data_IF_649309301943
#
_entry.id   IF_649309301943
#
_cell.length_a   1.000
_cell.length_b   1.000
_cell.length_c   1.000
_cell.angle_alpha   90.00
_cell.angle_beta   90.00
_cell.angle_gamma   90.00
#
_symmetry.space_group_name_H-M   'P 1'
#
loop_
_entity.id
_entity.type
_entity.pdbx_description
1 polymer ?
#
# COMPACT_ATOMS: atom_id res chain seq x y z
N UNK A 1 6.22 -14.61 28.31
CA UNK A 1 6.98 -16.15 27.27
C UNK A 1 8.18 -14.84 27.01
N UNK A 2 9.70 -15.38 26.81
CA UNK A 2 10.53 -14.82 26.12
C UNK A 2 10.64 -15.15 24.67
N UNK A 3 10.80 -14.33 23.86
CA UNK A 3 11.11 -15.08 22.48
C UNK A 3 11.48 -16.28 21.71
N UNK A 4 12.93 -16.54 22.40
CA UNK A 4 13.83 -17.36 22.38
C UNK A 4 12.68 -18.74 22.89
N UNK A 5 12.24 -18.33 23.58
CA UNK A 5 11.00 -19.89 24.26
C UNK A 5 9.71 -19.92 23.35
N UNK A 6 9.74 -19.06 22.76
CA UNK A 6 8.57 -18.66 21.47
C UNK A 6 8.81 -19.43 20.46
N UNK A 7 9.81 -19.55 19.75
CA UNK A 7 10.21 -19.95 18.85
C UNK A 7 9.78 -21.42 17.97
N UNK A 8 10.29 -22.16 19.33
CA UNK A 8 9.77 -23.37 19.08
C UNK A 8 8.55 -24.00 19.04
N UNK A 9 7.50 -22.86 19.85
CA UNK A 9 6.00 -23.15 19.71
C UNK A 9 5.58 -22.44 18.64
N UNK A 10 6.06 -21.35 18.14
CA UNK A 10 5.82 -20.93 16.74
C UNK A 10 6.21 -21.69 15.55
N UNK A 11 7.00 -22.30 14.84
CA UNK A 11 7.28 -23.51 14.24
C UNK A 11 6.06 -24.54 14.25
N UNK A 12 6.36 -25.26 15.39
CA UNK A 12 5.40 -26.11 15.88
C UNK A 12 3.68 -25.53 15.12
N UNK A 13 3.02 -24.43 16.10
CA UNK A 13 2.13 -24.15 14.93
C UNK A 13 2.09 -23.96 13.32
N UNK A 14 3.18 -23.54 12.93
CA UNK A 14 2.89 -23.20 11.33
C UNK A 14 3.17 -24.30 10.95
N UNK A 15 3.73 -25.33 11.26
CA UNK A 15 3.61 -26.48 11.03
C UNK A 15 2.44 -27.52 10.77
N UNK A 16 1.76 -27.10 11.93
CA UNK A 16 0.14 -27.44 11.60
C UNK A 16 -0.70 -26.99 11.25
N UNK A 17 -0.39 -25.48 10.82
CA UNK A 17 -1.50 -24.73 9.65
C UNK A 17 -0.80 -25.05 8.56
N UNK A 18 0.60 -25.51 8.04
CA UNK A 18 0.91 -26.24 6.75
C UNK A 18 0.35 -27.52 6.18
N UNK A 19 0.05 -28.51 7.56
CA UNK A 19 -0.55 -29.62 7.48
C UNK A 19 -1.84 -29.31 6.90
N UNK A 20 -2.65 -28.32 7.60
CA UNK A 20 -3.98 -28.31 7.42
C UNK A 20 -4.14 -27.86 6.02
N UNK A 21 -3.03 -27.10 5.39
CA UNK A 21 -3.05 -26.50 3.84
C UNK A 21 -3.23 -27.86 3.09
N UNK A 22 -1.85 -28.62 3.54
CA UNK A 22 -1.88 -29.55 2.30
C UNK A 22 -2.40 -30.83 2.36
N UNK A 23 -3.75 -31.61 3.91
CA UNK A 23 -3.93 -32.42 4.18
C UNK A 23 -5.86 -32.36 3.86
N UNK A 24 -6.36 -31.01 3.33
CA UNK A 24 -7.65 -31.50 2.95
C UNK A 24 -8.93 -31.13 4.10
N UNK A 25 -7.94 -30.96 5.42
CA UNK A 25 -8.31 -31.22 6.65
C UNK A 25 -9.46 -29.47 6.46
N UNK A 26 -10.26 -30.33 7.59
CA UNK A 26 -11.92 -28.70 7.74
C UNK A 26 -11.43 -28.02 8.00
N UNK A 27 -12.11 -26.53 7.27
CA UNK A 27 -11.84 -25.27 7.86
C UNK A 27 -11.65 -24.79 9.19
N UNK A 28 -12.12 -25.47 10.03
CA UNK A 28 -11.86 -25.27 11.55
C UNK A 28 -10.66 -26.15 11.73
N UNK A 29 -10.23 -26.91 11.40
CA UNK A 29 -8.66 -27.44 11.96
C UNK A 29 -7.53 -26.05 11.71
N UNK A 30 -7.87 -25.53 10.23
CA UNK A 30 -7.18 -24.73 9.77
C UNK A 30 -7.23 -23.31 10.24
N UNK A 31 -8.58 -23.11 10.73
CA UNK A 31 -8.70 -21.96 11.95
C UNK A 31 -7.80 -21.69 12.99
N UNK A 32 -8.33 -22.96 13.65
CA UNK A 32 -7.06 -23.11 14.82
C UNK A 32 -5.94 -23.20 15.26
N UNK A 33 -5.55 -24.11 13.66
CA UNK A 33 -4.25 -23.73 13.76
C UNK A 33 -3.52 -22.32 13.68
N UNK A 34 -4.47 -21.59 12.81
CA UNK A 34 -3.81 -19.99 12.55
C UNK A 34 -4.06 -19.25 13.68
N UNK A 35 -5.14 -19.15 14.50
CA UNK A 35 -5.21 -18.55 15.77
C UNK A 35 -3.66 -19.19 16.77
N UNK A 36 -4.01 -20.44 16.99
CA UNK A 36 -2.66 -20.96 17.77
C UNK A 36 -0.89 -20.34 16.81
N UNK A 37 -0.56 -20.11 16.00
CA UNK A 37 0.18 -19.05 15.58
C UNK A 37 -0.03 -17.54 15.71
N UNK A 38 -1.06 -16.63 15.43
CA UNK A 38 -0.79 -15.81 15.42
C UNK A 38 -1.13 -15.44 17.23
N UNK A 39 -1.72 -16.31 17.53
CA UNK A 39 -1.59 -15.60 18.99
C UNK A 39 0.17 -15.66 19.53
N UNK A 40 0.36 -16.68 19.45
CA UNK A 40 2.40 -17.03 19.71
C UNK A 40 2.77 -16.03 19.19
N UNK A 41 2.80 -15.93 17.97
CA UNK A 41 3.65 -14.50 17.31
C UNK A 41 3.20 -13.40 18.18
N UNK A 42 1.91 -12.91 18.48
CA UNK A 42 1.93 -11.80 18.87
C UNK A 42 2.39 -11.51 20.06
N UNK A 43 2.34 -12.82 21.00
CA UNK A 43 3.18 -12.65 22.28
C UNK A 43 4.29 -13.13 22.31
N UNK A 44 4.89 -13.67 21.39
CA UNK A 44 6.46 -13.77 21.39
C UNK A 44 7.00 -11.87 20.81
N UNK A 45 6.24 -11.12 20.06
CA UNK A 45 6.40 -9.64 19.45
C UNK A 45 6.38 -8.56 20.66
N UNK A 46 6.94 -8.81 21.81
CA UNK A 46 7.31 -7.66 22.58
C UNK A 46 8.03 -6.57 22.73
N UNK A 47 9.12 -6.84 22.05
CA UNK A 47 10.25 -5.84 21.71
C UNK A 47 10.34 -5.52 20.16
N UNK A 48 10.99 -4.60 19.57
CA UNK A 48 11.32 -4.36 18.02
C UNK A 48 12.72 -5.68 17.92
N UNK A 49 13.25 -6.31 18.59
CA UNK A 49 13.95 -7.49 18.17
C UNK A 49 13.50 -8.57 18.23
N UNK A 50 12.18 -9.11 18.66
CA UNK A 50 11.30 -10.16 18.65
C UNK A 50 10.38 -10.41 17.16
N UNK A 51 10.29 -8.86 17.03
CA UNK A 51 9.75 -8.87 15.57
C UNK A 51 10.67 -9.49 14.54
N UNK A 52 11.83 -8.90 14.82
CA UNK A 52 12.44 -9.37 13.41
C UNK A 52 12.65 -11.01 13.24
N UNK A 53 13.13 -11.42 14.50
CA UNK A 53 13.18 -12.99 14.71
C UNK A 53 12.22 -13.27 14.17
N UNK A 54 10.50 -12.85 14.72
CA UNK A 54 9.73 -13.16 14.36
C UNK A 54 9.02 -13.67 12.59
N UNK A 55 9.78 -12.01 11.95
CA UNK A 55 9.46 -11.93 10.25
C UNK A 55 10.65 -13.03 10.02
N UNK A 56 11.55 -13.19 10.81
CA UNK A 56 12.18 -14.37 9.68
C UNK A 56 11.63 -15.85 9.66
N UNK A 57 10.97 -16.08 10.35
CA UNK A 57 10.75 -16.99 10.92
C UNK A 57 9.35 -17.35 9.55
N UNK A 58 8.45 -16.13 10.50
CA UNK A 58 6.77 -16.55 9.33
C UNK A 58 6.78 -16.09 8.05
N UNK A 59 8.00 -15.41 7.71
CA UNK A 59 8.26 -14.88 6.11
C UNK A 59 9.39 -16.26 5.70
N UNK A 60 9.71 -17.08 6.28
CA UNK A 60 10.31 -18.58 5.77
C UNK A 60 9.68 -18.73 4.32
N UNK A 61 10.52 -18.69 3.27
CA UNK A 61 9.82 -19.16 1.89
C UNK A 61 9.35 -20.06 1.71
N UNK A 62 9.84 -21.30 2.11
CA UNK A 62 9.23 -22.97 2.21
C UNK A 62 8.14 -23.03 3.05
N UNK A 63 8.67 -22.55 4.51
CA UNK A 63 7.33 -23.02 5.52
C UNK A 63 6.75 -21.83 6.10
N UNK A 64 7.07 -21.14 5.86
CA UNK A 64 6.31 -19.49 6.03
C UNK A 64 4.95 -19.36 5.76
N UNK A 65 4.27 -18.23 6.03
CA UNK A 65 2.50 -18.03 5.88
C UNK A 65 2.79 -17.56 4.71
N UNK A 66 3.47 -17.25 3.82
CA UNK A 66 3.04 -17.35 2.44
C UNK A 66 3.15 -18.09 1.46
N UNK A 67 4.19 -19.18 2.30
CA UNK A 67 3.95 -20.59 1.47
C UNK A 67 2.73 -21.53 2.16
N UNK A 68 2.07 -21.32 3.22
CA UNK A 68 0.69 -21.64 3.44
C UNK A 68 -0.05 -20.90 2.65
N UNK A 69 -0.37 -19.43 2.01
CA UNK A 69 -1.48 -19.02 1.56
C UNK A 69 -1.52 -19.55 0.45
N UNK A 70 -0.32 -19.55 -0.24
CA UNK A 70 0.00 -20.32 -1.90
C UNK A 70 -0.67 -21.99 -1.68
N UNK A 71 -0.19 -22.50 -0.97
CA UNK A 71 -0.41 -24.29 -0.79
C UNK A 71 -1.48 -24.13 -0.31
N UNK A 72 -2.40 -23.22 0.50
CA UNK A 72 -3.96 -23.54 0.12
C UNK A 72 -5.03 -22.81 -0.55
N UNK A 73 -4.28 -22.13 -1.27
CA UNK A 73 -4.82 -21.76 -2.97
C UNK A 73 -5.01 -22.57 -3.48
N UNK A 74 -4.02 -23.52 -3.83
CA UNK A 74 -3.98 -24.72 -4.83
C UNK A 74 -4.91 -25.93 -4.42
N UNK A 75 -5.21 -26.18 -2.89
CA UNK A 75 -5.72 -27.34 -2.34
C UNK A 75 -7.12 -27.27 -1.95
N UNK A 76 -6.88 -25.95 -1.20
CA UNK A 76 -8.74 -25.58 -0.46
C UNK A 76 -9.42 -24.40 -1.29
N UNK A 77 -8.25 -23.50 -1.87
CA UNK A 77 -9.16 -23.00 -3.05
C UNK A 77 -10.14 -21.68 -2.06
N UNK A 78 -11.45 -21.58 -2.16
CA UNK A 78 -12.27 -20.74 -1.76
C UNK A 78 -12.75 -20.94 0.25
N UNK A 79 -12.42 -22.38 0.12
CA UNK A 79 -13.17 -23.17 1.47
C UNK A 79 -12.03 -21.90 2.73
N UNK A 80 -10.78 -21.59 2.51
CA UNK A 80 -9.93 -21.51 3.18
C UNK A 80 -9.61 -19.71 3.21
N UNK A 81 -10.78 -18.93 2.53
CA UNK A 81 -10.41 -17.51 2.15
C UNK A 81 -10.22 -16.69 3.00
N UNK A 82 -10.83 -16.83 4.06
CA UNK A 82 -11.23 -16.23 4.81
C UNK A 82 -9.51 -15.87 5.97
N UNK A 83 -8.85 -17.30 6.07
CA UNK A 83 -7.73 -17.59 7.05
C UNK A 83 -6.55 -16.82 6.23
N UNK A 84 -7.05 -17.05 4.49
CA UNK A 84 -5.64 -16.47 3.66
C UNK A 84 -5.84 -14.73 3.80
N UNK A 85 -7.30 -13.89 3.97
CA UNK A 85 -7.08 -12.47 4.38
C UNK A 85 -6.42 -12.03 5.78
N UNK A 86 -6.83 -13.20 6.70
CA UNK A 86 -6.25 -12.93 8.08
C UNK A 86 -4.61 -12.81 7.81
N UNK A 87 -4.07 -14.18 7.24
CA UNK A 87 -2.90 -14.28 7.34
C UNK A 87 -1.97 -12.82 6.67
N UNK A 88 -2.87 -12.55 5.35
CA UNK A 88 -2.29 -11.18 4.16
C UNK A 88 -2.26 -10.33 5.41
N UNK A 89 -3.40 -9.79 6.04
CA UNK A 89 -3.58 -8.69 6.82
C UNK A 89 -2.74 -8.72 8.24
N UNK A 90 -2.56 -9.86 8.71
CA UNK A 90 -1.06 -9.74 10.04
C UNK A 90 0.15 -9.66 9.37
N UNK A 91 0.68 -10.23 8.25
CA UNK A 91 2.12 -10.15 7.25
C UNK A 91 2.18 -8.21 7.51
N UNK A 92 0.60 -7.57 6.86
CA UNK A 92 1.00 -6.31 6.80
C UNK A 92 1.23 -5.59 8.03
N UNK A 93 0.76 -5.71 8.90
CA UNK A 93 0.62 -5.08 10.46
C UNK A 93 2.00 -6.25 11.02
N UNK A 94 2.73 -6.90 10.87
CA UNK A 94 3.99 -7.60 11.11
C UNK A 94 5.22 -6.26 10.14
N UNK A 95 4.68 -6.71 9.05
CA UNK A 95 5.39 -5.58 8.30
C UNK A 95 5.87 -3.71 8.76
N UNK A 96 4.36 -3.36 9.61
CA UNK A 96 4.41 -2.50 9.15
C UNK A 96 5.32 -1.94 10.61
N UNK A 97 5.02 -3.10 11.50
CA UNK A 97 5.66 -3.36 13.69
C UNK A 97 7.34 -3.35 12.96
N UNK A 98 7.75 -3.68 11.86
CA UNK A 98 8.92 -3.97 11.96
C UNK A 98 9.81 -2.72 11.60
N UNK A 99 9.52 -1.80 10.38
CA UNK A 99 9.18 -0.48 9.82
C UNK A 99 10.41 -0.77 8.79
N UNK A 100 11.39 -0.08 8.46
CA UNK A 100 12.06 0.02 7.12
C UNK A 100 13.07 -0.12 7.67
N UNK A 101 13.60 -0.38 8.74
CA UNK A 101 15.52 -0.56 9.32
C UNK A 101 15.30 -2.28 9.10
N UNK A 102 14.91 -2.88 9.57
CA UNK A 102 14.68 -4.26 9.51
C UNK A 102 13.77 -4.56 8.48
N UNK A 103 12.34 -4.37 8.24
CA UNK A 103 11.79 -5.14 6.85
C UNK A 103 12.36 -4.87 5.74
N UNK A 104 13.22 -3.88 5.32
CA UNK A 104 13.36 -3.89 3.53
C UNK A 104 13.77 -5.11 3.03
N UNK A 105 14.74 -5.86 4.02
CA UNK A 105 15.41 -7.26 3.32
C UNK A 105 14.38 -8.47 3.06
N UNK A 106 12.53 -7.95 3.53
CA UNK A 106 12.11 -9.20 2.70
C UNK A 106 10.95 -8.34 2.07
N UNK A 107 11.62 -7.27 1.31
CA UNK A 107 10.63 -6.86 0.30
C UNK A 107 10.28 -7.81 -1.19
N UNK A 108 11.73 -8.28 -1.33
CA UNK A 108 11.56 -8.88 -2.56
C UNK A 108 10.41 -10.42 -2.60
N UNK A 109 10.57 -10.91 -1.23
CA UNK A 109 10.12 -12.02 -1.04
C UNK A 109 8.42 -11.77 -0.87
N UNK A 110 8.02 -10.26 -0.16
CA UNK A 110 6.66 -10.16 -0.01
C UNK A 110 6.14 -9.83 -1.42
N UNK A 111 7.05 -8.65 -2.53
CA UNK A 111 6.59 -8.66 -3.72
C UNK A 111 6.29 -9.65 -4.55
N UNK A 112 7.13 -10.64 -4.81
CA UNK A 112 6.77 -11.73 -5.38
C UNK A 112 6.05 -12.64 -4.83
N UNK A 113 5.67 -13.39 -3.85
CA UNK A 113 4.80 -13.78 -3.23
C UNK A 113 3.35 -13.24 -3.46
N UNK A 114 3.15 -11.95 -3.14
CA UNK A 114 1.87 -11.42 -3.12
C UNK A 114 1.78 -11.08 -4.64
N UNK A 115 2.35 -10.94 -5.38
CA UNK A 115 1.84 -10.69 -7.04
C UNK A 115 1.68 -12.26 -7.30
N UNK A 116 2.43 -13.06 -7.09
CA UNK A 116 2.00 -14.59 -6.92
C UNK A 116 0.57 -14.93 -6.58
N UNK A 117 0.09 -14.79 -5.34
CA UNK A 117 -1.06 -14.90 -4.88
C UNK A 117 -2.18 -14.07 -5.55
N UNK A 118 -2.04 -12.60 -5.73
CA UNK A 118 -2.74 -11.66 -6.49
C UNK A 118 -3.05 -12.16 -7.97
N UNK A 119 -2.45 -12.90 -8.47
CA UNK A 119 -2.37 -13.92 -10.11
C UNK A 119 -3.46 -15.29 -9.63
N UNK A 120 -2.81 -16.07 -8.83
CA UNK A 120 -3.56 -17.57 -8.62
C UNK A 120 -4.96 -17.32 -7.82
N UNK A 121 -5.39 -16.63 -7.06
CA UNK A 121 -6.64 -16.04 -6.21
C UNK A 121 -7.69 -16.64 -6.99
N UNK A 122 -8.73 -16.91 -6.87
CA UNK A 122 -10.08 -17.05 -7.80
C UNK A 122 -10.92 -15.92 -7.10
N UNK A 123 -10.63 -16.06 -5.78
CA UNK A 123 -11.68 -14.67 -5.10
C UNK A 123 -10.78 -13.41 -5.13
N UNK A 124 -11.47 -11.80 -5.52
CA UNK A 124 -11.07 -10.82 -5.89
C UNK A 124 -10.95 -10.42 -4.44
N UNK A 125 -11.26 -10.88 -3.23
CA UNK A 125 -11.23 -10.59 -1.85
C UNK A 125 -9.84 -11.14 -1.34
N UNK A 126 -9.65 -12.04 -1.70
CA UNK A 126 -7.90 -12.68 -1.69
C UNK A 126 -6.91 -11.89 -1.81
N UNK A 127 -7.17 -11.44 -3.62
CA UNK A 127 -6.25 -11.17 -4.23
C UNK A 127 -6.43 -9.33 -3.69
N UNK A 128 -6.98 -8.77 -3.38
CA UNK A 128 -6.89 -7.64 -2.61
C UNK A 128 -6.39 -7.28 -0.95
N UNK A 129 -6.33 -8.65 -0.15
CA UNK A 129 -5.69 -8.59 0.54
C UNK A 129 -4.15 -8.43 0.40
N UNK A 130 -3.36 -8.86 -0.92
CA UNK A 130 -2.25 -8.93 -0.98
C UNK A 130 -1.51 -7.36 -1.48
N UNK A 131 -2.56 -6.54 -1.39
CA UNK A 131 -2.04 -5.25 -1.62
C UNK A 131 -1.46 -3.98 -0.53
N UNK A 132 -2.04 -5.14 0.66
CA UNK A 132 -2.00 -4.39 2.47
C UNK A 132 -0.35 -4.68 2.19
N UNK A 133 0.09 -5.79 2.76
CA UNK A 133 1.86 -5.97 2.72
C UNK A 133 2.64 -5.02 1.50
N UNK A 134 2.16 -4.98 0.11
CA UNK A 134 2.69 -5.19 -0.86
C UNK A 134 3.03 -2.73 -1.11
N UNK A 135 2.01 -2.54 -0.56
CA UNK A 135 1.51 -1.12 -0.21
C UNK A 135 3.38 -0.71 1.14
N UNK A 136 2.87 -1.29 2.25
CA UNK A 136 3.93 -1.18 3.47
C UNK A 136 5.16 -1.59 2.79
N UNK A 137 5.60 -2.25 2.02
CA UNK A 137 7.16 -2.81 1.49
C UNK A 137 7.66 -1.68 0.66
N UNK A 138 6.75 -1.35 -0.36
CA UNK A 138 6.99 -0.72 -1.52
C UNK A 138 7.10 0.99 -1.01
N UNK A 139 6.16 1.28 0.32
CA UNK A 139 6.57 2.88 0.91
C UNK A 139 7.54 3.13 1.86
N UNK A 140 9.07 1.76 1.75
CA UNK A 140 9.47 2.06 2.34
C UNK A 140 11.01 3.14 1.39
N UNK A 141 11.87 3.44 2.41
CA UNK A 141 13.17 3.85 1.39
C UNK A 141 13.98 2.61 0.86
N UNK A 142 13.77 2.26 -0.31
CA UNK A 142 14.11 0.77 -0.93
C UNK A 142 15.61 1.20 -1.36
N UNK A 143 16.63 0.64 -0.42
CA UNK A 143 18.03 0.60 -1.44
C UNK A 143 18.51 -0.03 -2.52
N UNK A 144 19.00 0.63 -3.42
CA UNK A 144 19.20 0.32 -5.10
C UNK A 144 19.37 -1.48 -5.30
N UNK A 145 20.01 -2.59 -4.12
CA UNK A 145 19.90 -3.84 -4.04
C UNK A 145 18.56 -4.57 -4.21
N UNK A 146 17.69 -4.03 -3.18
CA UNK A 146 16.25 -4.21 -3.16
C UNK A 146 15.20 -3.77 -4.00
N UNK A 147 15.68 -2.59 -4.92
CA UNK A 147 15.12 -2.77 -5.92
C UNK A 147 14.97 -3.26 -7.06
N UNK A 148 16.66 -3.45 -7.45
CA UNK A 148 16.70 -4.48 -8.37
C UNK A 148 16.40 -6.13 -8.40
N UNK A 149 16.12 -6.77 -7.07
CA UNK A 149 15.33 -7.54 -6.51
C UNK A 149 13.97 -7.66 -7.44
N UNK A 150 13.36 -6.49 -7.39
CA UNK A 150 11.80 -6.12 -7.81
C UNK A 150 11.47 -6.43 -8.61
N UNK A 151 10.69 -7.31 -9.71
CA UNK A 151 10.09 -6.99 -11.12
C UNK A 151 9.27 -6.11 -11.11
N UNK A 152 9.36 -4.82 -10.60
CA UNK A 152 8.43 -3.48 -11.25
C UNK A 152 7.65 -3.47 -12.81
N UNK A 153 8.42 -4.13 -13.60
CA UNK A 153 7.82 -3.74 -14.50
C UNK A 153 6.54 -4.89 -14.82
N UNK A 154 6.97 -6.22 -14.25
CA UNK A 154 5.87 -7.55 -14.39
C UNK A 154 4.51 -6.95 -13.11
N UNK A 155 4.61 -6.08 -12.13
CA UNK A 155 3.91 -5.95 -11.41
C UNK A 155 3.37 -4.71 -11.59
N UNK A 156 3.77 -3.83 -12.61
CA UNK A 156 2.70 -2.81 -13.13
C UNK A 156 1.58 -3.21 -14.00
N UNK A 157 2.53 -3.93 -15.37
CA UNK A 157 1.67 -4.51 -16.18
C UNK A 157 0.16 -5.41 -15.41
N UNK A 158 0.44 -6.35 -14.50
CA UNK A 158 -0.12 -6.95 -13.83
C UNK A 158 -1.46 -6.68 -13.38
N UNK A 159 -1.11 -5.45 -12.31
CA UNK A 159 -2.11 -4.21 -11.32
C UNK A 159 -2.43 -3.40 -12.37
N UNK A 160 -1.99 -2.90 -13.43
CA UNK A 160 -3.15 -1.96 -14.54
C UNK A 160 -4.02 -3.18 -14.74
N UNK A 161 -3.40 -4.11 -15.52
CA UNK A 161 -4.43 -5.26 -16.34
C UNK A 161 -5.58 -5.73 -15.59
N UNK A 162 -5.28 -5.48 -14.37
CA UNK A 162 -6.46 -6.20 -13.27
C UNK A 162 -7.48 -5.10 -12.46
N UNK A 163 -6.99 -3.75 -12.50
CA UNK A 163 -7.17 -2.23 -12.38
C UNK A 163 -8.72 -2.42 -14.33
N UNK A 164 -7.69 -2.74 -15.14
CA UNK A 164 -8.92 -2.08 -16.03
C UNK A 164 -9.95 -3.56 -16.87
N UNK A 165 -9.25 -4.64 -16.22
CA UNK A 165 -10.58 -5.53 -16.94
C UNK A 165 -11.53 -5.91 -15.73
N UNK A 166 -11.29 -5.69 -14.53
CA UNK A 166 -11.97 -6.06 -13.20
C UNK A 166 -13.03 -5.37 -13.11
N UNK A 167 -14.01 -5.18 -13.43
CA UNK A 167 -15.55 -4.02 -13.29
C UNK A 167 -15.84 -4.28 -11.82
N UNK A 168 -15.56 -5.36 -11.20
CA UNK A 168 -15.94 -5.89 -9.70
C UNK A 168 -15.34 -5.42 -8.41
N UNK A 169 -14.31 -4.94 -9.15
CA UNK A 169 -13.52 -4.09 -7.54
C UNK A 169 -13.99 -3.01 -7.36
N UNK A 170 -13.81 -3.35 -5.83
CA UNK A 170 -14.78 -2.00 -5.78
C UNK A 170 -13.60 -0.80 -4.85
N UNK A 171 -13.87 0.42 -5.01
CA UNK A 171 -13.38 2.04 -5.66
C UNK A 171 -11.92 1.50 -4.34
N UNK A 172 -12.23 1.09 -2.97
CA UNK A 172 -11.53 1.31 -2.56
C UNK A 172 -10.24 0.56 -3.00
N UNK A 173 -10.10 -0.88 -3.41
CA UNK A 173 -9.21 -1.92 -4.18
C UNK A 173 -8.43 -1.05 -5.32
N UNK A 174 -9.31 -0.66 -6.20
CA UNK A 174 -8.89 0.27 -7.60
C UNK A 174 -7.93 1.38 -7.00
N UNK A 175 -8.30 2.22 -5.73
CA UNK A 175 -7.38 3.40 -5.24
C UNK A 175 -6.14 2.62 -4.96
N UNK A 176 -5.87 1.10 -3.95
CA UNK A 176 -4.74 0.48 -3.77
C UNK A 176 -4.42 0.63 -4.97
N UNK A 177 -5.07 0.02 -5.72
CA UNK A 177 -3.89 -0.58 -6.83
C UNK A 177 -3.51 0.80 -7.92
N UNK A 178 -4.18 2.03 -7.97
CA UNK A 178 -3.02 2.68 -8.45
C UNK A 178 -2.36 3.68 -7.53
N UNK A 179 -2.51 3.84 -6.00
CA UNK A 179 -1.60 4.00 -5.22
C UNK A 179 0.17 2.76 -5.59
N UNK A 180 -0.61 1.61 -5.48
CA UNK A 180 1.11 0.70 -6.51
C UNK A 180 1.44 1.23 -6.84
N UNK A 181 0.58 1.01 -8.24
CA UNK A 181 1.13 1.90 -9.51
C UNK A 181 2.01 3.21 -10.03
N UNK A 182 1.72 4.19 -8.61
CA UNK A 182 2.55 5.57 -8.80
C UNK A 182 3.56 4.97 -8.01
N UNK A 183 3.64 4.41 -6.78
CA UNK A 183 5.08 4.16 -5.94
C UNK A 183 6.19 3.05 -6.80
N UNK A 184 5.04 2.40 -7.57
CA UNK A 184 6.24 1.62 -8.76
C UNK A 184 6.77 2.34 -9.47
N UNK A 185 6.06 3.40 -10.02
CA UNK A 185 6.82 4.26 -10.96
C UNK A 185 7.48 5.67 -10.01
N UNK A 186 7.75 5.98 -9.12
CA UNK A 186 8.97 6.90 -8.12
C UNK A 186 9.80 5.35 -8.19
N UNK A 187 9.97 4.67 -7.57
CA UNK A 187 11.38 3.28 -7.46
C UNK A 187 11.74 3.05 -9.09
N UNK A 188 11.29 3.00 -9.61
CA UNK A 188 12.10 2.90 -11.08
C UNK A 188 11.14 3.13 -12.32
N UNK A 189 11.63 4.66 -12.55
CA UNK A 189 10.98 5.76 -13.58
C UNK A 189 11.39 5.32 -14.43
N UNK A 190 12.77 4.82 -14.76
CA UNK A 190 13.51 4.43 -16.28
C UNK A 190 12.57 2.96 -16.85
N UNK A 191 12.11 2.22 -15.65
CA UNK A 191 11.54 0.98 -16.38
C UNK A 191 10.37 1.73 -17.34
N UNK A 192 9.86 2.67 -17.16
CA UNK A 192 8.22 2.82 -18.02
C UNK A 192 8.58 3.78 -18.60
N UNK A 193 8.97 3.73 -19.57
CA UNK A 193 9.14 4.88 -21.13
C UNK A 193 7.59 4.72 -21.64
N UNK A 194 7.53 5.73 -22.47
CA UNK A 194 6.40 5.91 -23.32
C UNK A 194 5.96 4.98 -24.12
N UNK A 195 5.15 4.09 -24.79
CA UNK A 195 5.08 3.45 -25.19
C UNK A 195 4.97 1.59 -24.98
N UNK A 196 5.01 1.63 -23.78
CA UNK A 196 4.86 0.45 -23.05
C UNK A 196 3.85 0.35 -22.75
N UNK A 197 3.18 -0.79 -22.08
CA UNK A 197 1.58 -0.97 -21.83
C UNK A 197 1.32 -0.68 -20.58
N UNK A 198 2.21 -0.04 -19.37
CA UNK A 198 2.07 0.56 -18.32
C UNK A 198 3.16 1.81 -18.64
N UNK A 199 2.63 2.83 -19.37
CA UNK A 199 3.15 4.24 -19.11
C UNK A 199 2.80 5.89 -17.79
N UNK A 200 3.84 6.62 -18.26
CA UNK A 200 3.60 7.57 -17.18
C UNK A 200 2.43 8.77 -17.69
N UNK A 201 2.24 8.65 -19.13
CA UNK A 201 1.07 8.94 -19.85
C UNK A 201 -0.54 8.27 -19.41
N UNK A 202 -0.02 7.49 -19.11
CA UNK A 202 -1.63 6.42 -18.48
C UNK A 202 -2.23 6.44 -17.67
N UNK A 203 -0.41 6.36 -16.54
CA UNK A 203 -1.29 6.76 -15.39
C UNK A 203 -1.98 8.40 -14.73
N UNK A 204 -1.00 8.97 -15.72
CA UNK A 204 -1.38 10.36 -15.37
C UNK A 204 -3.10 11.13 -16.15
N UNK A 205 -3.39 10.40 -17.22
CA UNK A 205 -4.62 10.51 -17.86
C UNK A 205 -5.79 9.70 -16.79
N UNK A 206 -5.22 8.25 -16.69
CA UNK A 206 -6.06 7.72 -15.81
C UNK A 206 -6.69 8.19 -14.57
N UNK A 207 -5.84 9.36 -13.80
CA UNK A 207 -6.06 9.48 -12.62
C UNK A 207 -6.52 10.65 -12.55
N UNK A 208 -6.26 11.45 -13.55
CA UNK A 208 -6.63 12.68 -14.08
C UNK A 208 -8.74 12.48 -14.19
N UNK A 209 -8.52 11.30 -15.11
CA UNK A 209 -10.24 11.09 -15.40
C UNK A 209 -10.55 10.71 -13.92
N UNK A 210 -10.14 9.56 -13.07
CA UNK A 210 -10.66 9.48 -11.98
C UNK A 210 -11.45 10.81 -11.22
N UNK A 211 -10.13 11.72 -10.98
CA UNK A 211 -10.06 13.10 -10.15
C UNK A 211 -11.41 14.05 -10.53
N UNK A 212 -11.61 13.84 -11.99
CA UNK A 212 -12.33 14.52 -12.48
C UNK A 212 -13.71 14.07 -12.38
N UNK A 213 -14.02 13.38 -12.22
CA UNK A 213 -15.29 12.34 -11.81
C UNK A 213 -15.68 12.93 -10.53
N UNK A 214 -16.87 14.20 -10.25
CA UNK A 214 -17.50 14.76 -9.35
C UNK A 214 -18.34 13.49 -8.72
N UNK A 215 -18.31 13.27 -6.97
CA UNK A 215 -18.75 12.49 -6.86
C UNK A 215 -18.89 12.18 -4.94
N UNK A 216 -19.68 12.75 -4.66
CA UNK A 216 -20.03 13.18 -2.93
C UNK A 216 -19.78 11.59 -1.98
N UNK A 217 -19.49 10.97 -2.67
CA UNK A 217 -19.86 9.33 -1.53
C UNK A 217 -18.28 8.92 -1.26
N UNK A 218 -18.17 8.62 0.13
CA UNK A 218 -16.98 7.74 1.09
C UNK A 218 -16.00 6.60 -0.07
N UNK A 219 -16.90 6.08 -1.37
CA UNK A 219 -16.40 5.65 -1.88
C UNK A 219 -15.60 6.16 -3.10
N UNK A 220 -15.94 6.94 -3.50
CA UNK A 220 -15.26 8.02 -4.52
C UNK A 220 -14.15 8.40 -3.59
N UNK A 221 -13.62 8.80 -2.49
CA UNK A 221 -12.67 9.18 -1.73
C UNK A 221 -11.63 8.48 -1.87
N UNK A 222 -12.08 6.71 -1.36
CA UNK A 222 -10.92 5.94 -1.47
C UNK A 222 -10.41 5.59 -2.97
N UNK A 223 -10.92 5.59 -3.67
CA UNK A 223 -10.74 5.75 -5.17
C UNK A 223 -9.77 7.28 -5.37
N UNK A 224 -10.21 8.74 -5.41
CA UNK A 224 -9.51 9.73 -5.20
C UNK A 224 -8.33 9.43 -4.12
N UNK A 225 -8.07 9.30 -3.41
CA UNK A 225 -7.21 8.81 -2.73
C UNK A 225 -5.67 8.34 -2.89
N UNK A 226 -6.20 7.47 -3.76
CA UNK A 226 -5.06 6.22 -4.79
C UNK A 226 -4.86 7.22 -5.92
N UNK A 227 -5.59 7.54 -7.13
CA UNK A 227 -5.61 8.37 -7.75
C UNK A 227 -4.59 9.34 -7.46
N UNK A 228 -4.90 10.24 -6.75
CA UNK A 228 -4.24 11.65 -5.84
C UNK A 228 -2.68 11.26 -5.59
N UNK A 229 -2.33 10.47 -4.85
CA UNK A 229 -1.23 9.61 -4.66
C UNK A 229 -0.33 8.94 -5.88
N UNK A 230 -1.47 8.75 -6.97
CA UNK A 230 -0.59 8.16 -7.94
C UNK A 230 -0.45 9.33 -8.83
N UNK A 231 -1.31 10.12 -9.36
CA UNK A 231 -0.91 11.30 -10.35
C UNK A 231 0.26 12.15 -9.47
N UNK A 232 0.62 12.80 -7.97
CA UNK A 232 1.73 13.03 -7.60
C UNK A 232 3.25 12.50 -8.26
N UNK A 233 3.42 10.86 -8.20
CA UNK A 233 4.20 10.22 -9.14
C UNK A 233 4.34 10.70 -10.19
N UNK A 234 3.29 10.73 -11.28
CA UNK A 234 3.45 11.01 -12.32
C UNK A 234 3.62 12.35 -12.57
N UNK A 235 3.38 13.53 -11.98
CA UNK A 235 3.69 14.67 -12.27
C UNK A 235 4.78 15.16 -11.85
N UNK A 236 5.88 14.87 -10.63
CA UNK A 236 6.80 14.51 -10.03
C UNK A 236 7.60 14.51 -10.50
N UNK A 237 8.10 14.03 -11.71
CA UNK A 237 9.14 12.47 -12.71
C UNK A 237 8.64 13.69 -14.11
N UNK A 238 7.83 13.90 -14.01
CA UNK A 238 7.68 14.75 -15.45
C UNK A 238 8.46 16.08 -15.50
N UNK A 239 9.08 16.49 -16.24
CA UNK A 239 10.30 17.71 -16.42
C UNK A 239 9.86 18.88 -16.72
N UNK A 240 8.58 18.80 -18.04
CA UNK A 240 8.19 19.84 -18.95
C UNK A 240 6.74 19.67 -19.32
N UNK A 241 5.74 19.19 -18.44
CA UNK A 241 4.79 19.05 -18.35
C UNK A 241 3.81 20.45 -18.14
N UNK A 242 3.37 20.64 -19.38
CA UNK A 242 2.52 21.38 -19.83
C UNK A 242 0.57 21.30 -19.29
N UNK A 243 0.33 20.18 -18.71
CA UNK A 243 -0.39 19.34 -18.66
C UNK A 243 -1.15 20.24 -17.58
N UNK A 244 -1.77 20.87 -18.21
CA UNK A 244 -2.70 21.89 -17.06
C UNK A 244 -4.30 21.33 -16.50
N UNK A 245 -4.90 20.24 -17.54
CA UNK A 245 -5.74 19.57 -17.21
C UNK A 245 -5.71 18.81 -15.79
N UNK A 246 -4.34 17.89 -15.60
CA UNK A 246 -3.94 17.30 -14.42
C UNK A 246 -3.66 17.58 -13.71
N UNK A 247 -2.86 19.08 -13.69
CA UNK A 247 -2.26 19.93 -12.75
C UNK A 247 -3.27 20.61 -11.56
N UNK A 248 -3.80 21.33 -12.58
CA UNK A 248 -5.75 22.10 -11.97
C UNK A 248 -6.38 20.57 -11.03
N UNK A 249 -6.64 19.64 -12.01
CA UNK A 249 -7.70 18.74 -11.08
C UNK A 249 -6.58 18.03 -9.53
N UNK A 250 -5.50 18.47 -9.95
CA UNK A 250 -4.18 17.76 -8.38
C UNK A 250 -4.59 18.98 -7.28
N UNK A 251 -4.47 20.15 -8.00
CA UNK A 251 -4.90 21.28 -7.05
C UNK A 251 -6.12 21.25 -6.56
N UNK A 252 -7.01 21.61 -7.16
CA UNK A 252 -8.30 21.22 -7.15
C UNK A 252 -8.93 19.99 -5.81
N UNK A 253 -8.08 19.13 -5.82
CA UNK A 253 -8.82 18.12 -4.68
C UNK A 253 -7.31 18.26 -3.47
N UNK A 254 -6.27 18.85 -3.68
CA UNK A 254 -5.44 19.39 -2.72
C UNK A 254 -6.15 20.68 -1.89
N UNK A 255 -6.91 21.33 -2.53
CA UNK A 255 -7.54 22.22 -1.49
C UNK A 255 -9.28 22.05 -1.02
N UNK A 256 -9.64 20.97 -1.68
CA UNK A 256 -10.34 20.01 -0.98
C UNK A 256 -10.69 19.01 -0.11
N UNK A 257 -9.21 18.46 0.40
CA UNK A 257 -8.98 17.17 0.80
C UNK A 257 -8.20 18.32 2.08
N UNK A 258 -7.21 19.12 1.99
CA UNK A 258 -7.05 19.90 2.94
C UNK A 258 -7.67 21.27 3.81
N UNK A 259 -9.19 21.44 3.06
CA UNK A 259 -10.03 21.93 3.70
C UNK A 259 -10.18 21.57 5.52
N UNK A 260 -10.00 22.18 6.22
CA UNK A 260 -10.42 22.27 7.91
C UNK A 260 -12.21 21.24 7.53
N UNK A 261 -12.94 21.88 7.57
CA UNK A 261 -14.22 21.11 6.95
C UNK A 261 -14.75 19.97 6.42
N UNK A 262 -13.39 19.34 5.43
CA UNK A 262 -13.41 17.90 4.99
C UNK A 262 -12.63 17.42 5.90
N UNK A 263 -11.69 17.82 6.77
CA UNK A 263 -10.51 16.91 7.46
C UNK A 263 -11.57 16.30 8.72
N UNK A 264 -12.35 17.20 9.68
CA UNK A 264 -12.92 16.67 10.29
C UNK A 264 -14.04 16.13 9.77
N UNK A 265 -14.81 16.04 9.03
CA UNK A 265 -15.88 15.01 8.53
C UNK A 265 -14.68 13.29 7.95
N UNK A 266 -13.65 13.58 7.63
CA UNK A 266 -13.05 12.29 7.50
C UNK A 266 -12.97 11.20 8.50
N UNK A 267 -13.67 10.06 8.53
CA UNK A 267 -13.38 8.60 9.00
C UNK A 267 -12.23 7.98 8.95
N UNK A 268 -11.30 8.34 7.65
CA UNK A 268 -10.05 8.23 7.40
C UNK A 268 -9.05 8.87 6.94
N UNK A 269 -8.17 9.14 7.10
CA UNK A 269 -7.15 9.93 6.88
C UNK A 269 -6.36 9.93 5.53
N UNK A 270 -6.64 9.43 4.43
CA UNK A 270 -6.07 8.84 3.26
C UNK A 270 -5.95 10.04 2.39
N UNK A 271 -7.23 10.25 2.13
CA UNK A 271 -7.38 11.50 1.72
C UNK A 271 -6.56 12.54 1.89
N UNK A 272 -6.57 12.99 2.88
CA UNK A 272 -5.63 14.19 3.32
C UNK A 272 -4.23 13.69 3.63
N UNK A 273 -3.50 12.52 4.18
CA UNK A 273 -2.67 12.26 3.50
C UNK A 273 -1.90 12.35 1.89
N UNK A 274 -2.65 11.87 1.05
CA UNK A 274 -2.81 12.20 -0.11
C UNK A 274 -2.45 13.45 -0.56
N UNK A 275 -3.69 14.01 -0.48
CA UNK A 275 -3.54 15.73 -0.40
C UNK A 275 -2.22 16.53 -0.08
N UNK A 276 -1.70 15.65 1.14
CA UNK A 276 -0.24 16.76 1.19
C UNK A 276 0.91 16.17 0.28
N UNK A 277 0.56 14.64 0.04
CA UNK A 277 2.09 14.21 -0.52
C UNK A 277 2.08 14.94 -2.01
N UNK A 278 0.41 14.82 -2.38
CA UNK A 278 0.86 16.05 -3.78
C UNK A 278 1.07 17.26 -3.59
N UNK A 279 0.72 18.02 -2.69
CA UNK A 279 1.32 19.23 -2.48
C UNK A 279 2.65 18.74 -2.41
N UNK A 280 3.01 18.29 -1.49
CA UNK A 280 4.57 18.68 -0.91
C UNK A 280 5.51 17.80 -2.50
N UNK A 281 5.02 16.88 -3.19
CA UNK A 281 5.49 16.53 -4.60
C UNK A 281 5.90 17.90 -5.56
N UNK A 282 4.07 18.21 -5.82
CA UNK A 282 4.12 19.04 -6.74
C UNK A 282 3.77 20.52 -6.96
N UNK A 283 4.45 21.13 -5.69
CA UNK A 283 4.37 22.62 -5.21
C UNK A 283 4.71 23.30 -6.37
N UNK A 284 6.01 23.25 -7.08
CA UNK A 284 6.63 23.91 -8.25
C UNK A 284 5.39 24.01 -9.34
N UNK A 285 4.48 23.24 -9.73
CA UNK A 285 3.76 22.14 -10.86
C UNK A 285 2.95 23.61 -10.69
N UNK A 286 2.58 24.04 -9.52
CA UNK A 286 0.66 24.70 -9.49
C UNK A 286 0.77 26.19 -9.57
N UNK A 287 1.96 26.66 -9.83
CA UNK A 287 2.42 28.06 -10.37
C UNK A 287 1.54 29.17 -9.26
N UNK A 288 1.04 30.16 -9.89
CA UNK A 288 0.23 31.21 -9.13
C UNK A 288 -1.19 30.87 -8.51
N UNK A 289 -1.78 29.69 -9.10
CA UNK A 289 -2.63 29.25 -8.30
C UNK A 289 -2.35 28.76 -6.42
N UNK A 290 -1.39 28.22 -6.26
CA UNK A 290 -0.32 28.51 -5.31
C UNK A 290 0.08 29.37 -4.63
N UNK A 291 0.17 30.40 -5.25
CA UNK A 291 0.77 31.64 -4.83
C UNK A 291 -0.57 32.58 -3.95
N UNK A 292 -1.96 32.51 -5.04
CA UNK A 292 -2.50 33.14 -4.27
C UNK A 292 -3.47 32.64 -3.48
N UNK A 293 -3.21 31.58 -3.07
CA UNK A 293 -4.32 30.49 -1.50
C UNK A 293 -2.80 30.19 -0.60
N UNK A 294 -1.79 30.70 -0.76
CA UNK A 294 -0.70 30.52 0.19
C UNK A 294 -0.96 30.67 1.38
N UNK A 295 -1.39 31.98 2.22
CA UNK A 295 -1.82 31.86 3.12
C UNK A 295 -2.27 31.65 4.14
N UNK A 296 -3.76 30.60 2.64
CA UNK A 296 -4.32 29.57 3.39
C UNK A 296 -4.19 28.35 3.63
N UNK A 297 -3.85 28.06 2.44
CA UNK A 297 -3.01 26.59 2.51
C UNK A 297 -1.80 26.11 3.91
N UNK A 298 -0.97 27.44 4.39
CA UNK A 298 0.27 27.46 5.51
C UNK A 298 -1.05 27.10 6.48
N UNK A 299 -1.96 28.18 6.78
CA UNK A 299 -2.98 28.12 8.24
C UNK A 299 -3.31 26.59 8.18
N UNK A 300 -3.81 25.58 7.02
CA UNK A 300 -4.57 25.03 7.05
C UNK A 300 -3.45 23.47 7.68
N UNK A 301 -2.65 23.55 6.81
CA UNK A 301 -1.14 22.71 6.95
C UNK A 301 -0.76 23.23 8.27
N UNK A 302 -0.39 24.08 8.77
CA UNK A 302 -0.22 24.72 10.86
C UNK A 302 -1.24 23.57 11.55
N UNK A 303 -2.16 23.62 11.28
CA UNK A 303 -3.33 23.16 12.06
C UNK A 303 -3.24 21.63 12.30
N UNK A 304 -2.98 21.01 10.66
CA UNK A 304 -2.82 19.69 10.46
C UNK A 304 -1.48 19.02 11.10
N UNK A 305 -0.60 19.99 11.48
CA UNK A 305 1.10 19.67 12.18
C UNK A 305 0.63 19.15 13.87
N UNK A 306 -0.88 20.08 14.57
CA UNK A 306 -1.47 19.65 15.72
C UNK A 306 -1.83 18.52 16.00
N UNK A 307 -2.20 17.56 14.79
CA UNK A 307 -3.29 16.30 15.07
C UNK A 307 -2.97 15.51 15.35
N UNK A 308 -4.28 15.00 16.33
CA UNK A 308 -4.01 13.64 17.13
C UNK A 308 -3.34 12.30 16.29
N UNK A 309 -3.57 12.48 14.94
CA UNK A 309 -3.18 11.09 14.09
C UNK A 309 -1.29 11.58 13.96
N UNK A 310 -0.66 10.53 14.34
CA UNK A 310 0.51 10.79 13.90
C UNK A 310 0.87 11.24 12.53
N UNK A 311 0.08 9.93 11.16
CA UNK A 311 0.46 10.28 9.96
C UNK A 311 0.53 11.17 9.66
N UNK A 312 -1.23 11.95 9.72
CA UNK A 312 -1.09 13.39 9.53
C UNK A 312 0.06 14.58 9.83
N UNK A 313 0.28 14.48 11.16
CA UNK A 313 1.33 15.26 11.36
C UNK A 313 2.55 15.12 10.80
N UNK A 314 3.25 14.19 10.10
CA UNK A 314 4.31 13.64 9.80
C UNK A 314 3.76 13.95 8.43
N UNK A 315 2.98 14.25 7.22
CA UNK A 315 2.63 14.55 6.03
C UNK A 315 2.86 15.95 6.31
N UNK A 316 1.36 17.16 7.27
CA UNK A 316 1.78 18.23 6.96
C UNK A 316 2.89 19.04 6.98
N UNK A 317 3.88 18.11 8.16
CA UNK A 317 4.80 18.71 8.38
C UNK A 317 6.49 18.37 7.03
N UNK A 318 6.40 17.53 5.95
CA UNK A 318 6.86 17.68 4.53
C UNK A 318 6.00 18.36 3.80
N UNK A 319 5.11 18.43 3.86
CA UNK A 319 3.57 19.37 2.88
C UNK A 319 4.35 20.61 3.22
N UNK A 320 4.42 21.87 4.36
CA UNK A 320 4.69 22.93 4.75
C UNK A 320 6.28 23.14 4.32
N UNK A 321 7.25 21.69 4.73
CA UNK A 321 8.58 22.61 4.48
C UNK A 321 8.87 22.30 3.01
N UNK A 322 8.30 21.56 1.94
CA UNK A 322 7.87 21.64 0.46
C UNK A 322 7.40 22.95 0.31
N UNK A 323 6.37 23.28 0.34
CA UNK A 323 5.71 24.41 0.59
C UNK A 323 6.48 25.86 0.64
N UNK A 324 7.75 25.95 1.90
CA UNK A 324 8.42 27.04 2.26
C UNK A 324 9.77 27.33 1.25
N UNK A 325 9.91 25.27 0.42
CA UNK A 325 10.95 25.63 -0.34
C UNK A 325 10.81 26.42 -2.04
N UNK A 326 9.76 26.90 -2.42
CA UNK A 326 8.97 27.37 -3.55
C UNK A 326 9.01 28.48 -2.98
#
# INVERSE_FOLDING_TARGET
MDCASAVPLVRAHLSALMTSAAGGRDAIDGRRAWEAVEDAAREACREEGDRAVMAAILLEREEGLFAFVVESLMKQGKATAAIQKEVLKYIAELLEGLGPTQGTIHAELVTEQCLRIFKSAELDSVKSATLEPVLVVLGWPLGQAALRSIDTGKMAVTYQRAYQTNRKLSATIKGDILRVLGILFEISPNEFHEGHQFSRSWLRDECTRVLSVSGSEKLVEALASGAMSALASALSTEQDSQDTASINAAYHHVKGTLNPVSVQKQTRYNGVKSGMRLLGMCATRFGWALVQDAHQLVDWLAKLRSHHNHGVRDAANQAINALFQQ
#
